data_IF_421158695939
#
_entry.id   IF_421158695939
#
_cell.length_a   1.000
_cell.length_b   1.000
_cell.length_c   1.000
_cell.angle_alpha   90.00
_cell.angle_beta   90.00
_cell.angle_gamma   90.00
#
_symmetry.space_group_name_H-M   'P 1'
#
loop_
_entity.id
_entity.type
_entity.pdbx_description
1 polymer ?
#
# COMPACT_ATOMS: atom_id res chain seq x y z
N UNK A 1 -5.44 -34.75 -35.97
CA UNK A 1 -4.09 -33.87 -37.20
C UNK A 1 -4.30 -32.05 -36.02
N UNK A 2 -3.51 -31.88 -35.81
CA UNK A 2 -3.22 -30.92 -35.56
C UNK A 2 -4.53 -29.29 -36.33
N UNK A 3 -5.45 -29.04 -35.89
CA UNK A 3 -6.17 -27.61 -36.40
C UNK A 3 -5.34 -26.70 -36.93
N UNK A 4 -3.81 -26.27 -36.13
CA UNK A 4 -3.42 -25.48 -37.08
C UNK A 4 -1.93 -25.79 -37.46
N UNK A 5 -1.42 -24.70 -38.45
CA UNK A 5 -0.24 -24.86 -39.18
C UNK A 5 0.88 -25.51 -38.12
N UNK A 6 1.91 -26.09 -38.87
CA UNK A 6 2.85 -26.55 -37.85
C UNK A 6 3.97 -25.19 -37.68
N UNK A 7 4.49 -25.09 -36.55
CA UNK A 7 5.13 -23.87 -36.12
C UNK A 7 6.13 -23.65 -37.52
N UNK A 8 7.67 -24.87 -38.28
CA UNK A 8 8.10 -24.85 -38.63
C UNK A 8 7.41 -24.09 -39.95
N UNK A 9 6.23 -24.32 -40.47
CA UNK A 9 6.19 -23.65 -42.05
C UNK A 9 5.69 -22.41 -41.81
N UNK A 10 4.94 -22.10 -40.50
CA UNK A 10 4.41 -20.83 -40.55
C UNK A 10 5.58 -20.23 -40.36
N UNK A 11 6.76 -20.08 -39.59
CA UNK A 11 8.44 -19.60 -40.07
C UNK A 11 8.75 -19.60 -41.41
N UNK A 12 8.59 -20.56 -41.83
CA UNK A 12 9.14 -20.10 -43.65
C UNK A 12 8.19 -19.49 -43.91
N UNK A 13 6.56 -19.59 -43.93
CA UNK A 13 5.93 -18.68 -44.84
C UNK A 13 5.99 -17.18 -44.29
N UNK A 14 6.37 -16.57 -43.29
CA UNK A 14 6.60 -15.56 -42.23
C UNK A 14 8.35 -15.18 -42.96
N UNK A 15 8.78 -15.56 -43.69
CA UNK A 15 10.20 -15.20 -44.04
C UNK A 15 11.38 -15.34 -42.68
N UNK A 16 10.98 -15.85 -41.81
CA UNK A 16 11.55 -15.74 -40.49
C UNK A 16 12.98 -16.73 -40.54
N UNK A 17 12.65 -18.11 -41.43
CA UNK A 17 13.56 -18.64 -41.49
C UNK A 17 13.47 -19.28 -43.44
N UNK A 18 14.62 -19.86 -43.17
CA UNK A 18 14.35 -20.86 -44.66
C UNK A 18 14.89 -22.54 -44.44
N UNK A 19 14.71 -22.99 -45.73
CA UNK A 19 14.24 -24.39 -45.63
C UNK A 19 16.08 -24.96 -44.90
N UNK A 20 17.15 -24.88 -45.30
CA UNK A 20 17.89 -25.03 -44.39
C UNK A 20 18.10 -24.99 -42.98
N UNK A 21 17.67 -23.64 -42.32
CA UNK A 21 17.75 -23.20 -41.34
C UNK A 21 16.80 -23.83 -40.57
N UNK A 22 15.02 -24.69 -40.81
CA UNK A 22 14.15 -25.21 -40.50
C UNK A 22 14.65 -26.83 -40.40
N UNK A 23 15.72 -27.52 -41.32
CA UNK A 23 16.82 -28.87 -41.47
C UNK A 23 17.38 -29.07 -40.34
N UNK A 24 18.10 -27.72 -40.26
CA UNK A 24 19.58 -27.81 -38.78
C UNK A 24 18.11 -27.92 -37.41
N UNK A 25 17.67 -27.37 -37.79
CA UNK A 25 16.47 -26.91 -36.15
C UNK A 25 15.95 -28.29 -35.65
N UNK A 26 15.34 -28.95 -36.97
CA UNK A 26 14.69 -30.49 -36.69
C UNK A 26 15.72 -31.67 -36.60
N UNK A 27 17.06 -31.48 -36.79
CA UNK A 27 18.15 -32.33 -36.89
C UNK A 27 18.22 -32.14 -35.05
N UNK A 28 18.77 -30.96 -34.26
CA UNK A 28 19.39 -30.50 -33.30
C UNK A 28 18.20 -31.07 -32.12
N UNK A 29 16.74 -30.60 -32.41
CA UNK A 29 15.39 -31.51 -31.97
C UNK A 29 15.75 -32.84 -31.68
N UNK A 30 16.11 -33.85 -32.77
CA UNK A 30 16.09 -35.10 -32.75
C UNK A 30 17.45 -35.35 -32.00
N UNK A 31 18.22 -34.46 -31.80
CA UNK A 31 19.46 -35.01 -31.11
C UNK A 31 19.23 -34.74 -29.45
N UNK A 32 18.50 -33.29 -29.04
CA UNK A 32 18.70 -33.18 -27.85
C UNK A 32 16.95 -32.87 -27.39
N UNK A 33 16.21 -33.68 -28.07
CA UNK A 33 14.71 -33.54 -27.29
C UNK A 33 13.94 -32.54 -27.46
N UNK A 34 14.80 -31.27 -27.74
CA UNK A 34 14.26 -29.88 -27.21
C UNK A 34 12.99 -29.55 -28.16
N UNK A 35 12.31 -28.55 -28.01
CA UNK A 35 11.37 -28.19 -29.09
C UNK A 35 11.92 -27.78 -30.16
N UNK A 36 11.06 -27.93 -31.32
CA UNK A 36 11.65 -27.09 -32.31
C UNK A 36 11.61 -25.52 -32.45
N UNK A 37 10.88 -25.12 -31.90
CA UNK A 37 11.24 -23.43 -31.86
C UNK A 37 12.40 -23.22 -30.69
N UNK A 38 13.12 -23.97 -29.32
CA UNK A 38 14.25 -23.71 -28.70
C UNK A 38 15.19 -24.31 -29.39
N UNK A 39 15.05 -25.35 -29.95
CA UNK A 39 16.33 -25.18 -31.41
C UNK A 39 16.51 -23.86 -32.32
N UNK A 40 15.84 -23.75 -33.01
CA UNK A 40 15.77 -22.65 -33.59
C UNK A 40 17.16 -21.47 -33.28
N UNK A 41 16.17 -21.16 -31.77
CA UNK A 41 16.16 -19.82 -31.01
C UNK A 41 18.13 -20.38 -30.81
N UNK A 42 18.30 -21.76 -30.71
CA UNK A 42 19.64 -22.01 -30.21
C UNK A 42 21.07 -22.04 -30.93
N UNK A 43 20.13 -22.74 -31.91
CA UNK A 43 21.07 -22.26 -33.29
C UNK A 43 21.03 -21.03 -34.21
N UNK A 44 20.63 -19.59 -32.85
CA UNK A 44 20.56 -18.50 -33.51
C UNK A 44 19.55 -18.00 -34.90
N UNK A 45 19.27 -18.78 -35.46
CA UNK A 45 18.12 -18.39 -36.87
C UNK A 45 17.51 -17.97 -36.20
N UNK A 46 16.44 -17.84 -35.08
CA UNK A 46 15.41 -16.86 -34.20
C UNK A 46 15.77 -16.70 -33.27
N UNK A 47 15.06 -15.48 -33.07
CA UNK A 47 14.99 -15.23 -31.39
C UNK A 47 13.87 -15.58 -30.57
N UNK A 48 13.22 -15.70 -29.62
CA UNK A 48 12.28 -16.56 -28.58
C UNK A 48 11.36 -15.40 -29.36
N UNK A 49 11.34 -14.33 -29.04
CA UNK A 49 10.16 -13.10 -29.73
C UNK A 49 9.72 -13.61 -31.19
N UNK A 50 10.20 -14.15 -32.05
CA UNK A 50 9.88 -14.06 -33.23
C UNK A 50 9.12 -15.76 -33.19
N UNK A 51 9.08 -16.62 -32.22
CA UNK A 51 8.61 -17.78 -32.13
C UNK A 51 7.28 -17.27 -31.47
N UNK A 52 7.40 -16.61 -29.71
CA UNK A 52 6.00 -16.33 -29.35
C UNK A 52 5.07 -15.30 -30.58
N UNK A 53 5.99 -14.57 -31.09
CA UNK A 53 4.63 -13.95 -32.74
C UNK A 53 4.21 -14.71 -33.08
N UNK A 54 4.90 -15.83 -33.71
CA UNK A 54 4.34 -16.72 -34.63
C UNK A 54 3.34 -17.87 -33.54
N UNK A 55 3.85 -18.20 -32.80
CA UNK A 55 2.57 -18.29 -31.90
C UNK A 55 1.46 -18.08 -31.72
N UNK A 56 1.69 -16.97 -31.91
CA UNK A 56 0.05 -15.90 -31.39
C UNK A 56 -0.53 -15.77 -32.49
N UNK A 57 -0.11 -15.55 -33.92
CA UNK A 57 -0.72 -15.93 -35.05
C UNK A 57 -0.80 -17.33 -35.40
N UNK A 58 -0.60 -18.38 -34.98
CA UNK A 58 -0.73 -19.56 -34.77
C UNK A 58 -2.56 -19.71 -34.02
N UNK A 59 -2.81 -19.59 -32.67
CA UNK A 59 -3.25 -19.26 -32.14
C UNK A 59 -4.79 -18.11 -32.23
N UNK A 60 -4.39 -17.25 -33.40
CA UNK A 60 -5.31 -16.35 -33.51
C UNK A 60 -5.73 -15.20 -32.29
N UNK A 61 -4.18 -15.23 -31.53
CA UNK A 61 -4.61 -13.99 -30.25
C UNK A 61 -3.25 -12.72 -30.66
N UNK A 62 -3.59 -11.49 -30.45
CA UNK A 62 -2.85 -10.41 -30.32
C UNK A 62 -1.23 -10.82 -29.74
N UNK A 63 -0.26 -10.70 -30.62
CA UNK A 63 1.06 -10.16 -29.88
C UNK A 63 1.40 -8.66 -29.21
N UNK A 64 1.96 -8.53 -27.79
CA UNK A 64 1.94 -7.12 -27.21
C UNK A 64 3.91 -6.76 -26.93
N UNK A 65 3.98 -6.03 -27.98
CA UNK A 65 5.65 -5.70 -27.70
C UNK A 65 4.96 -5.24 -26.20
N UNK A 66 5.75 -5.42 -25.37
CA UNK A 66 5.75 -5.14 -23.70
C UNK A 66 6.53 -3.75 -23.31
N UNK A 67 7.73 -3.53 -24.02
CA UNK A 67 9.08 -2.09 -23.71
C UNK A 67 8.54 -0.96 -23.25
N UNK A 68 7.31 -0.90 -24.47
CA UNK A 68 6.55 1.00 -23.59
C UNK A 68 5.26 0.78 -23.15
N UNK A 69 4.75 -0.61 -22.71
CA UNK A 69 3.26 -0.16 -21.99
C UNK A 69 3.25 0.49 -20.67
N UNK A 70 2.47 1.67 -20.27
CA UNK A 70 2.08 2.54 -19.30
C UNK A 70 1.53 1.28 -18.84
N UNK A 71 1.74 0.83 -17.46
CA UNK A 71 0.80 -0.06 -16.76
C UNK A 71 0.73 0.55 -15.32
N UNK A 72 -1.06 0.20 -15.46
CA UNK A 72 -2.11 0.85 -14.39
C UNK A 72 -1.66 -0.23 -12.63
N UNK A 73 -1.08 0.93 -12.32
CA UNK A 73 -0.67 -0.22 -10.73
C UNK A 73 -1.90 -0.39 -9.82
N UNK A 74 -2.84 0.51 -10.44
CA UNK A 74 -4.19 0.42 -9.77
C UNK A 74 -5.02 -1.07 -9.77
N UNK A 75 -4.52 -1.37 -11.12
CA UNK A 75 -5.24 -2.91 -11.30
C UNK A 75 -4.26 -3.75 -10.97
N UNK A 76 -2.45 -3.69 -11.35
CA UNK A 76 -1.79 -4.39 -10.71
C UNK A 76 -2.00 -4.69 -9.11
N UNK A 77 -2.20 -3.81 -8.39
CA UNK A 77 -2.61 -3.71 -6.71
C UNK A 77 -3.72 -4.70 -6.20
N UNK A 78 -4.31 -4.98 -7.26
CA UNK A 78 -5.47 -6.07 -7.25
C UNK A 78 -5.09 -7.44 -7.10
N UNK A 79 -4.03 -7.91 -7.18
CA UNK A 79 -3.35 -9.39 -7.24
C UNK A 79 -2.28 -9.25 -6.69
N UNK A 80 -2.01 -10.77 -6.21
CA UNK A 80 -0.21 -10.75 -5.43
C UNK A 80 0.66 -10.79 -6.49
N UNK A 81 1.83 -9.75 -6.27
CA UNK A 81 3.35 -9.92 -6.66
C UNK A 81 3.42 -10.97 -7.19
N UNK A 82 4.07 -11.95 -5.98
CA UNK A 82 4.52 -13.04 -7.13
C UNK A 82 3.97 -13.72 -7.72
N UNK A 83 2.14 -14.23 -7.71
CA UNK A 83 1.39 -14.59 -8.66
C UNK A 83 1.85 -14.34 -10.13
N UNK A 84 1.94 -12.75 -10.29
CA UNK A 84 1.84 -11.92 -11.54
C UNK A 84 3.61 -12.21 -12.11
N UNK A 85 4.04 -12.33 -11.50
CA UNK A 85 5.83 -12.47 -11.79
C UNK A 85 6.00 -14.20 -12.75
N UNK A 86 5.25 -14.78 -11.17
CA UNK A 86 5.86 -16.52 -11.76
C UNK A 86 5.17 -17.07 -12.77
N UNK A 87 3.96 -16.25 -12.97
CA UNK A 87 2.64 -16.82 -13.85
C UNK A 87 3.61 -15.64 -15.60
N UNK A 88 3.91 -14.84 -15.26
CA UNK A 88 4.44 -14.12 -16.51
C UNK A 88 2.95 -13.23 -16.87
N UNK A 89 1.94 -12.73 -15.99
CA UNK A 89 0.93 -11.97 -16.50
C UNK A 89 0.98 -10.72 -16.33
N UNK A 90 0.87 -10.23 -16.73
CA UNK A 90 0.49 -8.47 -16.82
C UNK A 90 -0.98 -8.07 -17.14
N UNK A 91 -1.59 -7.53 -15.92
CA UNK A 91 -2.60 -6.76 -16.54
C UNK A 91 -2.77 -5.43 -16.91
N UNK A 92 -3.25 -5.53 -18.22
CA UNK A 92 -3.34 -3.86 -18.80
C UNK A 92 -4.33 -3.17 -18.90
N UNK A 93 -5.32 -3.00 -18.59
CA UNK A 93 -6.86 -2.20 -18.57
C UNK A 93 -8.01 -3.40 -18.22
N UNK A 94 -9.18 -2.86 -17.25
CA UNK A 94 -10.09 -2.93 -16.98
C UNK A 94 -11.32 -2.35 -17.90
N UNK A 95 -12.34 -2.84 -18.14
CA UNK A 95 -13.73 -2.38 -18.66
C UNK A 95 -14.49 -3.16 -17.96
N UNK A 96 -15.88 -2.76 -18.23
CA UNK A 96 -17.15 -3.29 -17.06
C UNK A 96 -17.35 -4.40 -17.69
N UNK A 97 -17.17 -4.99 -18.71
CA UNK A 97 -16.88 -6.08 -19.28
C UNK A 97 -16.07 -7.23 -19.04
N UNK A 98 -14.63 -6.84 -19.53
CA UNK A 98 -13.57 -7.88 -19.55
C UNK A 98 -12.03 -7.18 -18.97
N UNK A 99 -11.22 -7.65 -18.23
CA UNK A 99 -9.98 -7.63 -17.79
C UNK A 99 -8.83 -7.95 -19.13
N UNK A 100 -8.05 -7.21 -19.72
CA UNK A 100 -7.13 -7.39 -20.93
C UNK A 100 -5.85 -8.08 -20.69
N UNK A 101 -5.12 -8.54 -20.61
CA UNK A 101 -3.63 -9.14 -20.19
C UNK A 101 -2.67 -9.72 -21.25
N UNK A 102 -1.71 -9.61 -20.94
CA UNK A 102 -0.87 -10.13 -21.56
C UNK A 102 -0.18 -11.26 -20.83
N UNK A 103 0.33 -12.41 -21.33
CA UNK A 103 0.62 -13.11 -21.07
C UNK A 103 1.44 -14.14 -21.47
N UNK A 104 2.95 -14.73 -20.97
CA UNK A 104 3.46 -15.51 -21.57
C UNK A 104 2.88 -16.92 -22.18
N UNK A 105 2.51 -17.90 -21.78
CA UNK A 105 2.04 -19.23 -21.82
C UNK A 105 0.40 -18.81 -21.87
N UNK A 106 -0.23 -18.56 -23.17
CA UNK A 106 -2.17 -18.47 -23.26
C UNK A 106 -2.62 -20.17 -22.93
N UNK A 107 -1.81 -21.38 -22.57
CA UNK A 107 -2.15 -22.32 -22.20
C UNK A 107 -2.38 -22.46 -20.66
N UNK A 108 -1.55 -21.44 -19.96
CA UNK A 108 -1.78 -21.69 -18.49
C UNK A 108 -3.41 -21.04 -18.12
N UNK A 109 -4.08 -22.16 -17.95
CA UNK A 109 -5.90 -21.92 -18.03
C UNK A 109 -5.53 -21.78 -16.02
N UNK A 110 -5.19 -22.53 -15.30
CA UNK A 110 -4.96 -21.68 -14.32
C UNK A 110 -4.44 -20.39 -13.45
N UNK A 111 -3.92 -19.69 -14.29
CA UNK A 111 -3.56 -18.37 -14.51
C UNK A 111 -4.79 -17.58 -14.69
N UNK A 112 -5.35 -17.98 -15.84
CA UNK A 112 -6.47 -16.92 -16.28
C UNK A 112 -7.65 -17.14 -15.55
N UNK A 113 -7.93 -18.63 -15.17
CA UNK A 113 -8.81 -18.64 -14.14
C UNK A 113 -8.99 -17.62 -12.80
N UNK A 114 -8.14 -17.52 -12.16
CA UNK A 114 -7.20 -16.91 -11.30
C UNK A 114 -7.68 -15.13 -11.32
N UNK A 115 -7.05 -14.90 -12.59
CA UNK A 115 -6.95 -13.84 -13.44
C UNK A 115 -9.21 -12.96 -13.38
N UNK A 116 -9.78 -14.40 -14.09
CA UNK A 116 -11.15 -14.05 -13.99
C UNK A 116 -11.95 -13.71 -12.51
N UNK A 117 -11.44 -14.88 -11.69
CA UNK A 117 -12.53 -14.89 -10.20
C UNK A 117 -12.18 -13.58 -9.67
N UNK A 118 -10.92 -13.35 -9.78
CA UNK A 118 -10.46 -11.98 -9.02
C UNK A 118 -11.12 -10.51 -9.37
N UNK A 119 -11.96 -10.42 -10.71
CA UNK A 119 -12.58 -9.66 -11.43
C UNK A 119 -13.79 -9.47 -11.35
N UNK A 120 -14.13 -11.27 -11.21
CA UNK A 120 -15.73 -11.49 -11.96
C UNK A 120 -16.16 -11.04 -13.10
N UNK A 121 -15.04 -10.70 -14.21
CA UNK A 121 -15.11 -10.14 -15.36
C UNK A 121 -14.27 -11.79 -16.11
N UNK A 122 -14.75 -11.41 -17.40
CA UNK A 122 -13.94 -12.28 -18.58
C UNK A 122 -12.51 -11.72 -19.36
N UNK A 123 -11.46 -12.71 -19.10
CA UNK A 123 -10.14 -11.81 -19.71
C UNK A 123 -10.51 -11.90 -21.01
N UNK A 124 -9.83 -10.60 -21.69
CA UNK A 124 -8.71 -11.04 -23.16
C UNK A 124 -7.67 -11.12 -23.04
N UNK A 125 -7.47 -12.03 -23.80
CA UNK A 125 -6.00 -12.36 -24.31
C UNK A 125 -4.96 -11.72 -24.81
N UNK A 126 -3.85 -11.83 -25.03
CA UNK A 126 -2.97 -11.48 -25.86
C UNK A 126 -1.53 -12.14 -25.28
N UNK A 127 -0.38 -12.18 -25.98
CA UNK A 127 0.49 -13.15 -25.25
C UNK A 127 1.71 -11.89 -25.54
N UNK A 128 2.94 -12.28 -25.29
CA UNK A 128 3.81 -11.47 -24.90
C UNK A 128 5.20 -11.96 -24.40
N UNK A 129 6.47 -11.57 -24.74
CA UNK A 129 7.40 -12.19 -24.09
C UNK A 129 7.64 -11.90 -22.66
N UNK A 130 7.90 -13.50 -22.29
CA UNK A 130 7.47 -14.04 -20.67
C UNK A 130 8.82 -12.91 -20.13
N UNK A 131 10.26 -12.93 -20.31
CA UNK A 131 10.89 -11.97 -20.22
C UNK A 131 10.83 -10.80 -19.80
N UNK A 132 10.54 -9.78 -20.82
CA UNK A 132 9.92 -8.79 -20.80
C UNK A 132 9.18 -8.29 -20.20
N UNK A 133 7.57 -9.20 -19.46
CA UNK A 133 7.03 -9.27 -18.58
C UNK A 133 7.22 -9.51 -17.57
N UNK A 134 8.12 -10.20 -17.53
CA UNK A 134 8.45 -10.25 -15.60
C UNK A 134 9.67 -9.28 -15.73
N UNK A 135 10.51 -8.55 -16.49
CA UNK A 135 11.04 -7.55 -16.26
C UNK A 135 10.65 -6.24 -16.21
N UNK A 136 9.42 -5.67 -16.45
CA UNK A 136 8.45 -5.20 -16.31
C UNK A 136 7.89 -5.18 -14.87
N UNK A 137 6.99 -6.61 -14.76
CA UNK A 137 6.93 -6.35 -13.45
C UNK A 137 7.43 -5.85 -12.36
N UNK A 138 8.89 -6.70 -12.81
CA UNK A 138 9.76 -6.56 -11.61
C UNK A 138 10.30 -5.04 -11.50
N UNK A 139 10.43 -4.40 -12.48
CA UNK A 139 10.63 -3.05 -12.26
C UNK A 139 9.52 -2.13 -12.37
N UNK A 140 8.22 -2.41 -12.42
CA UNK A 140 7.02 -1.76 -11.82
C UNK A 140 6.71 -2.09 -10.48
N UNK A 141 7.01 -3.22 -9.90
CA UNK A 141 6.96 -3.44 -7.78
C UNK A 141 8.22 -2.56 -7.78
N UNK A 142 9.92 -2.48 -7.93
CA UNK A 142 11.05 -2.54 -7.37
C UNK A 142 10.97 -0.74 -8.18
N UNK A 143 10.81 -0.09 -8.96
CA UNK A 143 10.03 1.14 -8.66
C UNK A 143 9.10 1.59 -8.01
N UNK A 144 9.14 2.26 -6.85
CA UNK A 144 10.44 2.84 -6.24
C UNK A 144 9.85 3.51 -4.99
N UNK A 145 10.62 3.43 -3.74
CA UNK A 145 10.22 3.50 -2.52
C UNK A 145 9.61 3.04 -1.06
N UNK A 146 8.64 1.82 -1.57
CA UNK A 146 7.93 1.48 -0.28
C UNK A 146 9.10 0.89 0.69
N UNK A 147 10.30 -0.07 0.64
CA UNK A 147 11.18 -0.01 1.55
C UNK A 147 11.68 1.09 2.12
N UNK A 148 11.90 2.11 1.49
CA UNK A 148 11.95 3.69 1.85
C UNK A 148 10.81 3.85 2.74
N UNK A 149 10.02 3.98 2.07
CA UNK A 149 8.68 4.47 2.94
C UNK A 149 8.74 3.75 4.24
N UNK A 150 8.59 2.38 4.32
CA UNK A 150 8.66 1.87 5.42
C UNK A 150 9.49 1.89 6.63
N UNK A 151 11.12 2.16 6.33
CA UNK A 151 12.28 2.74 6.95
C UNK A 151 11.64 4.16 7.09
N UNK A 152 11.13 5.29 6.64
CA UNK A 152 10.80 6.87 7.04
C UNK A 152 9.30 6.19 7.86
N UNK A 153 8.62 5.28 7.75
CA UNK A 153 7.17 5.48 8.81
C UNK A 153 7.80 5.26 10.08
N UNK A 154 8.77 4.15 10.12
CA UNK A 154 9.37 3.58 11.48
C UNK A 154 10.45 4.50 12.35
N UNK A 155 10.97 5.38 11.30
CA UNK A 155 11.62 6.15 11.80
C UNK A 155 10.73 7.52 12.47
N UNK A 156 10.12 7.56 11.71
CA UNK A 156 9.29 8.78 12.30
C UNK A 156 7.86 8.37 13.77
N UNK A 157 7.77 7.28 13.53
CA UNK A 157 7.11 6.72 14.77
C UNK A 157 7.26 6.36 16.02
N UNK A 158 8.94 5.58 15.52
CA UNK A 158 10.11 6.04 16.89
C UNK A 158 10.50 7.59 17.42
N UNK A 159 10.22 8.40 16.53
CA UNK A 159 10.45 10.17 17.15
C UNK A 159 9.22 10.68 17.50
N UNK A 160 8.04 10.15 17.34
CA UNK A 160 6.92 10.79 17.64
C UNK A 160 6.41 9.92 18.82
N UNK A 161 6.68 8.79 19.23
CA UNK A 161 6.26 7.88 20.38
C UNK A 161 5.99 8.55 21.35
N UNK A 162 6.57 9.56 22.03
CA UNK A 162 6.88 9.83 23.46
C UNK A 162 6.84 11.66 22.87
N UNK A 163 5.54 12.00 22.04
CA UNK A 163 5.28 12.92 22.05
C UNK A 163 3.41 13.53 21.67
N UNK A 164 3.43 14.82 21.62
CA UNK A 164 1.99 15.11 21.88
C UNK A 164 1.24 14.42 20.72
N UNK A 165 2.15 14.61 19.39
CA UNK A 165 1.56 14.28 17.82
C UNK A 165 0.97 12.80 18.22
N UNK A 166 -0.43 12.67 17.20
CA UNK A 166 -1.31 11.48 17.32
C UNK A 166 -1.51 11.06 15.56
N UNK A 167 -1.20 12.21 14.94
CA UNK A 167 -1.20 11.85 13.89
C UNK A 167 -0.23 12.45 12.66
N UNK A 168 -0.48 11.29 11.59
CA UNK A 168 0.96 11.48 10.39
C UNK A 168 0.37 11.79 9.21
N UNK A 169 0.58 13.34 8.51
CA UNK A 169 -0.05 13.39 7.66
C UNK A 169 1.18 13.44 6.11
N UNK A 170 0.39 12.78 4.83
CA UNK A 170 1.14 12.05 4.18
C UNK A 170 0.09 12.95 2.61
N UNK A 171 1.12 13.75 2.36
CA UNK A 171 0.61 14.83 0.85
C UNK A 171 1.38 14.31 -0.07
N UNK A 172 0.63 13.47 -0.85
CA UNK A 172 0.81 12.95 -2.25
C UNK A 172 1.29 13.70 -3.04
N UNK A 173 2.09 14.08 -4.36
CA UNK A 173 2.33 14.77 -5.22
C UNK A 173 3.15 13.64 -6.28
N UNK A 174 2.93 14.05 -7.62
CA UNK A 174 3.26 13.33 -8.57
C UNK A 174 4.60 12.63 -8.14
N UNK A 175 5.75 13.32 -7.86
CA UNK A 175 7.25 13.07 -7.49
C UNK A 175 7.48 13.17 -6.40
N UNK A 176 6.82 13.22 -5.38
CA UNK A 176 6.95 13.81 -4.27
C UNK A 176 5.79 13.01 -2.62
N UNK A 177 6.44 12.93 -1.61
CA UNK A 177 5.39 12.60 -0.48
C UNK A 177 6.18 13.46 0.19
N UNK A 178 5.15 14.23 0.65
CA UNK A 178 5.76 15.13 2.56
C UNK A 178 4.92 14.25 3.59
N UNK A 179 6.11 14.48 4.33
CA UNK A 179 5.37 13.61 5.87
C UNK A 179 5.10 14.79 6.77
N UNK A 180 3.43 15.34 7.30
CA UNK A 180 3.84 16.06 8.21
C UNK A 180 3.30 15.16 9.77
N UNK A 181 3.47 15.70 10.90
CA UNK A 181 2.88 15.11 12.39
C UNK A 181 2.00 16.33 12.80
N UNK A 182 1.06 15.64 13.07
CA UNK A 182 0.07 16.51 13.75
C UNK A 182 -0.64 16.04 15.24
N UNK A 183 -0.68 17.13 16.80
CA UNK A 183 -1.43 17.24 17.43
C UNK A 183 -1.17 18.31 18.56
N UNK A 184 -1.94 18.55 19.25
CA UNK A 184 -2.22 19.64 20.43
C UNK A 184 -1.98 20.83 19.43
N UNK A 185 -2.67 21.01 18.53
CA UNK A 185 -2.93 22.14 17.24
C UNK A 185 -1.78 22.49 17.03
N UNK A 186 -0.49 21.50 16.87
CA UNK A 186 1.05 21.41 16.02
C UNK A 186 0.99 21.03 14.99
N UNK A 187 1.15 21.45 14.18
CA UNK A 187 1.37 20.83 12.92
C UNK A 187 2.69 21.33 12.12
N UNK A 188 3.89 19.96 12.31
CA UNK A 188 5.18 19.79 12.13
C UNK A 188 5.61 18.88 10.80
N UNK A 189 6.09 20.18 9.58
CA UNK A 189 6.50 19.37 9.01
C UNK A 189 7.98 18.76 9.21
N UNK A 190 8.11 17.23 8.87
CA UNK A 190 8.91 16.64 9.27
C UNK A 190 10.04 16.12 7.94
N UNK A 191 10.00 15.89 6.74
CA UNK A 191 10.63 15.66 5.61
C UNK A 191 9.90 15.22 4.24
N UNK A 192 10.30 14.91 2.94
CA UNK A 192 9.66 14.74 2.19
C UNK A 192 10.45 14.00 1.36
N UNK A 193 9.78 12.76 0.89
CA UNK A 193 10.85 11.97 0.35
C UNK A 193 10.21 12.07 -1.14
N UNK A 194 11.08 11.40 -2.32
CA UNK A 194 11.02 11.76 -3.55
C UNK A 194 10.47 10.18 -4.02
N UNK A 195 9.59 10.20 -4.98
CA UNK A 195 8.50 9.35 -5.75
C UNK A 195 7.31 9.41 -5.83
N UNK A 196 6.09 8.40 -6.31
CA UNK A 196 5.41 8.38 -6.53
C UNK A 196 4.80 7.53 -6.04
N UNK A 197 3.77 7.92 -4.78
CA UNK A 197 3.27 7.13 -3.38
C UNK A 197 1.33 7.15 -3.31
N UNK A 198 1.51 5.95 -3.45
CA UNK A 198 -0.10 5.83 -3.47
C UNK A 198 -0.64 5.23 -1.88
N UNK A 199 -1.85 5.79 -1.74
CA UNK A 199 -2.39 5.14 0.00
C UNK A 199 -2.51 3.63 0.23
N UNK A 200 -2.55 2.90 -1.08
CA UNK A 200 -2.19 1.43 -1.03
C UNK A 200 -0.24 1.33 -0.63
N UNK A 201 0.54 2.28 -0.99
CA UNK A 201 2.06 2.42 -0.58
C UNK A 201 1.81 2.47 0.75
N UNK A 202 1.08 3.70 1.51
CA UNK A 202 1.46 3.97 2.78
C UNK A 202 0.47 2.48 3.41
N UNK A 203 -0.44 2.48 3.43
CA UNK A 203 -1.41 0.90 3.91
C UNK A 203 -0.59 -0.32 4.52
N UNK A 204 0.26 -0.43 3.37
CA UNK A 204 1.32 -1.44 3.24
C UNK A 204 2.39 -1.62 4.29
N UNK A 205 3.19 0.02 4.16
CA UNK A 205 4.20 -0.08 4.96
C UNK A 205 3.57 -0.37 6.54
N UNK A 206 2.42 0.52 6.64
CA UNK A 206 2.16 0.31 8.10
C UNK A 206 1.79 -1.57 8.71
N UNK A 207 1.25 -1.92 7.34
CA UNK A 207 0.63 -3.50 7.56
C UNK A 207 1.81 -3.96 8.05
N UNK A 208 3.33 -3.96 7.14
CA UNK A 208 4.41 -4.65 7.23
C UNK A 208 5.23 -4.22 8.72
N UNK A 209 4.99 -3.01 8.92
CA UNK A 209 5.15 -3.16 10.52
C UNK A 209 4.65 -3.23 11.62
N UNK A 210 3.29 -3.52 11.32
CA UNK A 210 2.44 -4.67 12.20
C UNK A 210 1.79 -3.69 12.85
N UNK A 211 1.53 -2.10 12.27
CA UNK A 211 0.88 -1.05 13.30
C UNK A 211 -0.89 -0.93 13.03
N UNK A 212 -1.31 -1.19 13.38
CA UNK A 212 -2.96 -0.63 13.04
C UNK A 212 -2.77 0.62 13.20
N UNK A 213 -3.82 1.01 12.38
CA UNK A 213 -3.98 2.49 12.24
C UNK A 213 -5.38 2.86 11.50
N UNK A 214 -6.05 3.55 12.10
CA UNK A 214 -7.40 4.59 11.54
C UNK A 214 -6.75 5.61 10.20
N UNK A 215 -7.77 6.05 9.45
CA UNK A 215 -6.80 7.02 8.36
C UNK A 215 -8.01 7.72 8.11
N UNK A 216 -7.60 9.08 7.73
CA UNK A 216 -9.06 10.00 6.59
C UNK A 216 -8.76 10.52 5.35
N UNK A 217 -9.33 10.43 4.25
CA UNK A 217 -8.63 10.60 3.18
C UNK A 217 -9.36 11.83 2.79
N UNK A 218 -8.55 13.01 1.63
CA UNK A 218 -9.37 13.90 1.07
C UNK A 218 -8.49 14.06 -0.24
N UNK A 219 -8.86 14.70 -1.10
CA UNK A 219 -8.77 15.19 -2.37
C UNK A 219 -8.89 16.38 -2.71
N UNK A 220 -7.57 17.10 -3.10
CA UNK A 220 -7.84 18.69 -3.20
C UNK A 220 -6.74 19.07 -4.31
N UNK A 221 -6.99 20.12 -5.28
CA UNK A 221 -6.29 20.10 -6.35
C UNK A 221 -4.96 19.49 -7.20
N UNK A 222 -6.05 17.99 -7.58
CA UNK A 222 -4.74 16.86 -7.85
C UNK A 222 -3.96 16.12 -6.91
N UNK A 223 -3.75 17.10 -5.56
CA UNK A 223 -2.74 16.29 -4.43
C UNK A 223 -3.78 15.03 -4.02
N UNK A 224 -3.49 14.01 -3.49
CA UNK A 224 -4.12 13.14 -2.61
C UNK A 224 -3.55 13.35 -0.88
N UNK A 225 -4.32 13.44 0.06
CA UNK A 225 -3.94 13.83 1.59
C UNK A 225 -4.47 12.22 1.71
N UNK A 226 -3.40 12.05 3.07
CA UNK A 226 -3.92 11.05 4.25
C UNK A 226 -3.74 11.09 5.33
N UNK A 227 -4.38 11.25 6.12
CA UNK A 227 -3.89 11.43 8.06
C UNK A 227 -4.22 9.84 8.27
N UNK A 228 -3.31 9.23 8.48
CA UNK A 228 -3.17 8.56 9.67
C UNK A 228 -3.16 8.73 10.96
N UNK A 229 -3.85 7.95 11.96
CA UNK A 229 -3.77 7.62 13.54
C UNK A 229 -3.39 6.41 13.69
N UNK A 230 -2.11 6.11 13.69
CA UNK A 230 -1.43 4.75 14.53
C UNK A 230 -2.01 4.42 15.73
N UNK A 231 -1.91 2.86 16.18
CA UNK A 231 -2.74 2.50 17.30
C UNK A 231 -2.22 1.40 17.97
N UNK A 232 -0.83 2.04 18.12
CA UNK A 232 0.13 1.61 19.13
C UNK A 232 0.26 1.63 20.90
N UNK A 233 -1.01 2.19 21.59
CA UNK A 233 -0.40 2.51 22.77
C UNK A 233 -1.88 1.54 23.31
N UNK A 234 -1.25 0.47 24.26
CA UNK A 234 -1.98 -0.27 24.86
C UNK A 234 -2.27 -0.06 26.25
N UNK A 235 -3.81 0.12 26.94
CA UNK A 235 -3.76 0.38 28.64
C UNK A 235 -5.14 -0.79 28.95
N UNK A 236 -4.66 -0.61 30.25
CA UNK A 236 -6.24 -1.76 30.78
C UNK A 236 -6.96 -0.52 31.13
N UNK A 237 -8.20 0.00 30.55
CA UNK A 237 -8.90 0.48 30.78
C UNK A 237 -10.19 0.05 31.56
N UNK A 238 -9.65 -1.04 32.55
CA UNK A 238 -10.52 -1.30 33.75
C UNK A 238 -11.34 -0.77 34.45
N UNK A 239 -10.86 0.61 34.68
CA UNK A 239 -11.07 1.39 36.17
C UNK A 239 -12.02 2.97 35.81
N UNK A 240 -11.85 3.57 34.33
CA UNK A 240 -11.67 4.81 34.11
C UNK A 240 -13.05 5.22 32.65
N UNK A 241 -13.82 6.19 32.76
CA UNK A 241 -14.79 6.31 31.74
C UNK A 241 -14.18 6.79 30.41
N UNK A 242 -13.16 7.69 30.59
CA UNK A 242 -12.89 8.22 29.37
C UNK A 242 -11.24 8.30 29.00
N UNK A 243 -10.44 8.57 28.37
CA UNK A 243 -9.14 8.35 28.22
C UNK A 243 -8.54 9.04 26.99
N UNK A 244 -7.44 10.14 27.56
CA UNK A 244 -6.79 11.53 26.69
C UNK A 244 -5.23 10.46 26.63
N UNK A 245 -4.96 10.55 24.96
CA UNK A 245 -3.92 9.59 24.69
C UNK A 245 -3.13 10.25 24.46
N UNK A 246 -0.89 10.03 25.32
CA UNK A 246 -0.77 10.55 23.84
C UNK A 246 -0.29 9.86 22.62
N UNK A 247 0.74 9.92 21.52
CA UNK A 247 0.67 9.60 20.40
C UNK A 247 -0.15 8.28 20.05
N UNK A 248 -1.57 8.43 18.82
CA UNK A 248 -2.10 7.23 18.75
C UNK A 248 -3.46 7.44 19.67
N UNK A 249 -4.28 6.86 19.06
CA UNK A 249 -5.96 6.47 20.30
C UNK A 249 -5.34 5.22 20.65
N UNK A 250 -5.86 5.07 22.05
CA UNK A 250 -5.48 3.76 22.70
C UNK A 250 -6.29 2.57 22.51
N UNK A 251 -5.71 1.53 22.50
CA UNK A 251 -6.41 0.03 21.68
C UNK A 251 -6.81 -0.44 23.01
N UNK A 252 -7.92 -0.30 23.67
CA UNK A 252 -7.88 -1.38 25.31
C UNK A 252 -7.23 -3.29 24.83
N UNK A 253 -7.07 -3.76 26.04
CA UNK A 253 -7.15 -5.16 25.86
C UNK A 253 -8.14 -5.74 25.79
N UNK A 254 -8.08 -6.70 24.62
CA UNK A 254 -9.32 -7.59 24.56
C UNK A 254 -10.62 -7.26 24.03
N UNK A 255 -10.86 -5.67 23.89
CA UNK A 255 -12.23 -4.98 23.61
C UNK A 255 -12.46 -5.41 22.11
N UNK A 256 -13.88 -4.61 22.02
CA UNK A 256 -14.45 -4.78 20.64
C UNK A 256 -14.69 -3.46 19.85
N UNK A 257 -14.61 -2.81 19.13
CA UNK A 257 -14.66 -1.00 18.18
C UNK A 257 -15.78 -1.34 17.76
N UNK A 258 -16.77 -0.19 17.42
CA UNK A 258 -17.78 -0.23 16.59
C UNK A 258 -17.59 1.64 16.16
N UNK A 259 -17.17 1.67 14.82
CA UNK A 259 -17.75 2.63 14.24
C UNK A 259 -19.22 3.79 14.25
N UNK A 260 -19.49 4.91 15.12
CA UNK A 260 -20.85 5.13 15.53
C UNK A 260 -21.25 5.72 14.44
N UNK A 261 -20.44 5.94 13.10
CA UNK A 261 -21.39 7.00 12.11
C UNK A 261 -21.64 6.24 10.95
N UNK A 262 -21.21 4.52 11.45
CA UNK A 262 -22.30 4.06 10.09
C UNK A 262 -23.30 3.20 10.93
N UNK A 263 -24.46 3.94 10.12
CA UNK A 263 -25.60 3.63 10.37
C UNK A 263 -26.44 2.47 10.97
N UNK A 264 -26.11 2.43 12.48
CA UNK A 264 -26.33 1.62 13.60
C UNK A 264 -26.29 0.21 13.38
N UNK A 265 -25.34 -0.19 13.08
CA UNK A 265 -24.76 -1.27 12.82
C UNK A 265 -23.16 -1.60 13.85
N UNK A 266 -23.15 -2.55 14.42
CA UNK A 266 -21.75 -2.95 15.58
C UNK A 266 -21.47 -3.73 14.34
N UNK A 267 -20.47 -3.04 13.65
CA UNK A 267 -19.19 -3.81 12.81
C UNK A 267 -18.11 -4.27 13.73
N UNK A 268 -17.92 -6.01 13.70
CA UNK A 268 -17.04 -6.50 14.31
C UNK A 268 -15.80 -6.88 12.95
N UNK A 269 -15.10 -5.61 13.03
CA UNK A 269 -13.56 -5.70 12.38
C UNK A 269 -12.60 -6.75 12.80
N UNK A 270 -12.18 -7.99 12.06
CA UNK A 270 -10.88 -8.62 12.64
C UNK A 270 -10.06 -7.51 11.92
N UNK A 271 -8.99 -7.09 12.78
CA UNK A 271 -7.77 -5.76 12.64
C UNK A 271 -6.89 -6.10 11.28
N UNK A 272 -7.46 -7.00 10.47
CA UNK A 272 -6.68 -7.32 9.40
C UNK A 272 -6.79 -6.02 7.89
N UNK A 273 -7.76 -5.38 8.12
CA UNK A 273 -7.80 -4.00 7.00
C UNK A 273 -7.71 -2.37 7.98
N UNK A 274 -7.33 -1.67 6.95
CA UNK A 274 -7.31 -0.30 7.47
C UNK A 274 -9.27 0.21 7.64
N UNK A 275 -8.98 1.13 8.70
CA UNK A 275 -10.28 1.42 9.13
C UNK A 275 -10.65 3.49 9.28
N UNK A 276 -11.44 2.98 7.77
CA UNK A 276 -11.87 4.92 8.59
C UNK A 276 -12.52 5.43 9.51
N UNK A 277 -12.01 6.19 9.80
CA UNK A 277 -11.82 6.92 11.78
C UNK A 277 -11.66 7.97 11.98
N UNK A 278 -12.17 8.48 13.22
CA UNK A 278 -12.37 9.81 13.80
C UNK A 278 -11.30 9.98 14.66
N UNK A 279 -11.06 11.16 15.01
CA UNK A 279 -9.76 11.86 16.33
C UNK A 279 -10.31 11.41 17.94
N UNK A 280 -11.43 10.39 17.82
CA UNK A 280 -12.54 9.51 18.81
C UNK A 280 -12.52 8.07 18.67
N UNK A 281 -12.65 7.02 19.66
CA UNK A 281 -13.39 5.53 19.59
C UNK A 281 -13.91 5.74 20.67
N UNK A 282 -15.45 4.99 20.48
CA UNK A 282 -15.87 4.13 21.34
C UNK A 282 -16.06 2.41 21.54
N UNK A 283 -15.98 2.04 22.76
CA UNK A 283 -15.90 0.73 23.51
C UNK A 283 -16.53 0.57 24.03
N UNK A 284 -16.85 -0.93 24.09
CA UNK A 284 -17.76 -1.66 25.34
C UNK A 284 -16.91 -2.58 25.45
N UNK A 285 -16.20 -2.78 27.00
CA UNK A 285 -16.15 -3.47 27.86
C UNK A 285 -17.58 -4.36 28.14
N UNK A 286 -16.24 -5.80 28.12
CA UNK A 286 -17.55 -7.08 28.43
C UNK A 286 -17.83 -7.00 29.79
N UNK A 287 -17.04 -6.04 31.15
CA UNK A 287 -17.59 -5.96 32.43
C UNK A 287 -18.28 -4.73 32.58
N UNK A 288 -18.25 -3.80 31.94
CA UNK A 288 -18.83 -2.42 31.94
C UNK A 288 -20.29 -2.38 31.56
N UNK A 289 -21.65 -2.15 31.92
CA UNK A 289 -22.58 -1.79 30.75
C UNK A 289 -22.78 -0.50 30.40
N UNK A 290 -21.32 0.25 30.12
CA UNK A 290 -21.30 1.60 29.90
C UNK A 290 -19.95 1.86 28.57
N UNK A 291 -20.39 2.66 27.82
CA UNK A 291 -19.66 2.60 26.64
C UNK A 291 -18.65 3.54 27.07
N UNK A 292 -16.90 3.56 27.06
CA UNK A 292 -16.08 4.47 27.35
C UNK A 292 -15.52 5.31 25.87
N UNK A 293 -15.55 6.15 26.23
CA UNK A 293 -14.51 7.23 25.23
C UNK A 293 -13.32 7.74 25.20
N UNK A 294 -12.52 7.20 24.23
CA UNK A 294 -11.05 7.67 24.03
C UNK A 294 -10.93 8.76 22.82
N UNK A 295 -10.42 9.60 23.47
CA UNK A 295 -10.07 11.19 22.94
C UNK A 295 -8.51 10.98 22.10
N UNK A 296 -8.30 11.54 21.08
CA UNK A 296 -7.06 12.54 20.98
C UNK A 296 -7.18 13.75 21.73
N UNK A 297 -5.69 14.45 22.51
CA UNK A 297 -5.99 15.36 22.93
C UNK A 297 -6.73 16.70 22.13
N UNK A 298 -6.89 16.96 21.14
CA UNK A 298 -7.36 17.88 20.14
C UNK A 298 -9.02 17.47 20.42
N UNK A 299 -9.55 16.46 20.44
CA UNK A 299 -11.26 16.14 20.66
C UNK A 299 -11.74 15.96 21.70
N UNK A 300 -10.88 16.10 22.70
CA UNK A 300 -11.52 16.17 24.42
C UNK A 300 -12.57 17.15 23.96
N UNK A 301 -13.69 16.50 24.61
CA UNK A 301 -14.92 17.64 25.15
C UNK A 301 -14.22 18.59 25.56
N UNK A 302 -15.05 20.29 25.25
CA UNK A 302 -14.63 21.36 26.11
C UNK A 302 -14.84 21.32 27.38
N UNK A 303 -16.24 20.36 28.11
CA UNK A 303 -16.13 20.16 29.30
C UNK A 303 -16.61 19.10 29.57
N UNK A 304 -15.61 18.30 30.44
CA UNK A 304 -15.86 17.17 31.07
C UNK A 304 -15.32 17.16 32.64
N UNK A 305 -15.73 16.13 32.88
CA UNK A 305 -15.08 15.84 34.59
C UNK A 305 -14.64 14.50 34.88
N UNK A 306 -13.04 14.08 35.55
CA UNK A 306 -12.65 12.64 35.46
C UNK A 306 -12.16 11.88 34.51
N UNK A 307 -11.29 12.94 33.84
CA UNK A 307 -11.04 11.75 32.35
C UNK A 307 -9.61 11.67 33.14
N UNK A 308 -9.36 10.36 32.61
CA UNK A 308 -7.87 9.85 32.68
C UNK A 308 -6.79 10.01 31.78
N UNK A 309 -5.87 11.34 31.91
CA UNK A 309 -5.04 11.54 30.76
C UNK A 309 -3.71 11.15 30.71
N UNK A 310 -3.51 10.50 30.01
CA UNK A 310 -2.08 9.83 30.21
C UNK A 310 -1.39 10.08 28.35
N UNK A 311 -0.95 11.43 28.55
CA UNK A 311 -0.32 11.96 26.97
C UNK A 311 1.05 12.69 27.51
N UNK A 312 1.66 13.25 26.68
CA UNK A 312 2.13 14.61 26.57
C UNK A 312 2.13 16.09 25.96
N UNK A 313 2.44 16.46 26.91
CA UNK A 313 2.32 18.44 26.52
C UNK A 313 3.14 18.67 26.22
N UNK A 314 2.91 19.78 25.07
CA UNK A 314 4.05 20.25 23.97
C UNK A 314 5.05 20.94 25.08
N UNK A 315 6.22 21.17 25.02
CA UNK A 315 6.88 22.86 25.26
C UNK A 315 7.46 23.75 24.24
N UNK A 316 7.44 24.55 24.36
CA UNK A 316 8.83 25.18 23.36
C UNK A 316 9.96 25.20 23.18
N UNK A 317 10.54 24.56 22.78
CA UNK A 317 11.85 24.73 22.62
C UNK A 317 12.97 26.12 22.81
N UNK A 318 13.40 26.27 23.80
CA UNK A 318 14.17 27.37 24.24
C UNK A 318 15.67 27.34 23.22
N UNK A 319 16.06 26.57 22.43
CA UNK A 319 17.37 26.62 22.17
C UNK A 319 17.14 26.95 20.53
N UNK A 320 15.68 26.69 20.33
CA UNK A 320 15.74 26.77 18.52
C UNK A 320 14.63 27.62 18.63
N UNK A 321 13.49 28.09 19.69
CA UNK A 321 12.34 28.84 19.38
C UNK A 321 11.45 27.85 18.23
N UNK A 322 11.21 27.01 18.52
CA UNK A 322 10.32 26.18 18.09
C UNK A 322 10.76 26.16 16.34
N UNK A 323 11.86 26.54 15.61
CA UNK A 323 12.26 25.70 14.83
C UNK A 323 12.51 24.36 14.16
N UNK A 324 13.34 23.68 15.41
CA UNK A 324 13.86 22.56 15.69
C UNK A 324 14.99 22.35 15.35
N UNK A 325 15.70 21.48 16.43
CA UNK A 325 16.97 21.41 16.82
C UNK A 325 17.34 19.94 17.09
N UNK A 326 18.91 19.57 17.49
CA UNK A 326 19.41 18.23 18.07
C UNK A 326 18.47 17.56 19.51
N UNK A 327 18.38 18.77 20.17
CA UNK A 327 17.96 19.29 21.61
C UNK A 327 16.71 18.22 21.57
N UNK A 328 15.46 19.12 20.31
CA UNK A 328 14.36 18.39 20.32
C UNK A 328 14.02 17.44 19.60
N UNK A 329 14.66 17.04 18.88
CA UNK A 329 14.48 15.68 18.30
C UNK A 329 14.39 16.60 16.51
N UNK A 330 14.54 17.73 16.68
CA UNK A 330 14.21 18.75 15.15
C UNK A 330 13.34 19.29 15.60
N UNK A 331 11.58 18.67 16.03
CA UNK A 331 10.54 18.93 16.33
C UNK A 331 9.84 20.78 16.72
N UNK A 332 10.67 21.08 17.51
CA UNK A 332 11.01 22.47 17.91
C UNK A 332 9.92 22.37 19.17
N UNK A 333 9.75 21.41 19.92
CA UNK A 333 9.02 21.22 21.54
C UNK A 333 9.92 20.21 22.07
N UNK A 334 10.05 20.38 23.37
CA UNK A 334 10.06 19.22 24.02
C UNK A 334 8.84 18.50 24.60
N UNK A 335 9.11 17.65 25.34
CA UNK A 335 7.24 16.79 25.62
C UNK A 335 7.71 16.53 27.05
N UNK A 336 6.27 16.71 27.98
CA UNK A 336 6.40 16.59 29.34
C UNK A 336 5.05 15.54 29.39
N UNK A 337 5.44 14.41 30.47
CA UNK A 337 4.57 13.43 30.24
C UNK A 337 3.68 14.30 31.14
N UNK A 338 2.13 13.80 31.44
CA UNK A 338 1.23 14.08 32.48
C UNK A 338 0.13 12.48 32.15
N UNK A 339 0.26 12.28 33.55
CA UNK A 339 0.00 10.87 33.98
C UNK A 339 -1.54 11.12 35.17
N UNK A 340 -2.36 11.07 35.11
CA UNK A 340 -3.60 11.62 36.02
C UNK A 340 -5.05 11.30 35.84
N UNK A 341 -5.81 12.33 37.12
CA UNK A 341 -7.45 12.80 36.62
C UNK A 341 -7.15 14.13 36.67
N UNK A 342 -7.47 14.47 35.72
CA UNK A 342 -7.76 15.99 34.98
C UNK A 342 -9.03 16.71 35.00
N UNK A 343 -9.28 17.79 35.16
CA UNK A 343 -10.45 18.39 34.70
C UNK A 343 -10.26 19.11 33.55
N UNK A 344 -11.34 19.33 32.61
CA UNK A 344 -11.16 20.06 31.49
C UNK A 344 -10.11 21.75 31.63
N UNK A 345 -10.34 22.40 32.61
CA UNK A 345 -10.25 23.50 32.97
C UNK A 345 -8.74 23.22 33.16
N UNK A 346 -8.11 22.80 34.01
CA UNK A 346 -6.93 22.46 34.18
C UNK A 346 -5.71 21.37 33.40
N UNK A 347 -6.45 20.95 31.99
CA UNK A 347 -6.09 20.33 30.88
C UNK A 347 -5.68 21.63 29.62
N UNK A 348 -6.99 22.19 30.14
CA UNK A 348 -7.08 23.78 29.20
C UNK A 348 -5.87 24.80 29.28
N UNK A 349 -5.75 24.77 30.48
CA UNK A 349 -4.56 25.58 30.67
C UNK A 349 -2.99 25.05 30.39
N UNK A 350 -2.48 24.19 30.86
CA UNK A 350 -2.10 23.01 30.54
C UNK A 350 -1.39 23.34 29.03
N UNK A 351 -2.64 23.39 28.01
CA UNK A 351 -2.01 23.67 26.97
C UNK A 351 -1.83 25.01 26.11
N UNK A 352 -2.95 25.84 26.84
CA UNK A 352 -2.77 27.17 26.88
C UNK A 352 -1.50 28.22 26.42
N UNK A 353 -0.65 27.46 27.96
CA UNK A 353 0.74 27.96 28.42
C UNK A 353 1.50 28.38 27.25
N UNK A 354 1.19 27.96 26.12
CA UNK A 354 2.04 27.53 24.90
C UNK A 354 1.82 28.11 23.80
N UNK A 355 0.93 28.90 23.36
CA UNK A 355 -0.18 28.89 22.31
C UNK A 355 0.43 30.86 22.47
N UNK A 356 0.76 31.23 23.71
CA UNK A 356 1.00 32.77 23.55
C UNK A 356 2.78 33.25 24.17
N UNK A 357 3.66 32.15 23.79
CA UNK A 357 4.32 32.19 24.17
C UNK A 357 5.73 32.78 22.82
#
# INVERSE_FOLDING_TARGET
MSKWKDLGTLLLEYGLINIHDLNEGLALQKETGLRLGEALVKLGKVSMEDIDWVLSKQLDIPYVIVDDINVNVEILGKFPKEFLIENRVLPLYETDEHISIVIEDPFNKSAIAFIEDSFAKKVALSTGSGSKIKDLLKQTFNKVGLPDLIEVIDKTIEKIRETSFYRIDFLMAEHSCSINVFGSGILKHLMEIKGHYTNEDIFRAFDHLGIHFLYEQSFSNNRRFVAVFPLENRIEITKLPAIVGGYGLFLPEGDIFSDAHVYGFSHVFPLSKPIHGYPYLATKDKQSSFEKFIYVIDAAPAEFRDYYINAFVPRRCHSCNGTGCNICRDLGYGFEKIEGTYSSDHLNNLLKEEHDG
#
